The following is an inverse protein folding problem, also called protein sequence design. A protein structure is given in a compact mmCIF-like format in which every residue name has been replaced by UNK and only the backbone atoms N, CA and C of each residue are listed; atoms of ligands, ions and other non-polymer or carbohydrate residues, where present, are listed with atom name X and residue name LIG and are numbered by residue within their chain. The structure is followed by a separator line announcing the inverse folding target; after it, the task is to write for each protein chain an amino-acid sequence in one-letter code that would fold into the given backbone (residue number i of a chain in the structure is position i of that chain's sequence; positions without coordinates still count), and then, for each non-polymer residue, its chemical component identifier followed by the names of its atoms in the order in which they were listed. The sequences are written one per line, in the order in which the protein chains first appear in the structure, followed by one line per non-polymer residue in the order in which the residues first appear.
data_IF_871897593955
#
_entry.id   IF_871897593955
#
_cell.length_a   1.000
_cell.length_b   1.000
_cell.length_c   1.000
_cell.angle_alpha   90.00
_cell.angle_beta   90.00
_cell.angle_gamma   90.00
#
_symmetry.space_group_name_H-M   'P 1'
#
loop_
_entity.id
_entity.type
_entity.pdbx_description
1 polymer ?
#
# COMPACT_ATOMS: atom_id res chain seq x y z
N UNK A 1 10.62 -20.50 20.18
CA UNK A 1 11.02 -20.20 19.05
C UNK A 1 10.86 -20.98 17.90
N UNK A 2 10.17 -21.64 17.46
CA UNK A 2 9.57 -22.82 16.72
C UNK A 2 8.28 -22.53 15.99
N UNK A 3 7.32 -22.06 16.42
CA UNK A 3 5.42 -21.68 15.81
C UNK A 3 6.05 -20.74 14.67
N UNK A 4 6.78 -19.94 14.08
CA UNK A 4 6.79 -19.09 12.88
C UNK A 4 7.00 -19.69 11.57
N UNK A 5 7.68 -20.78 11.49
CA UNK A 5 8.13 -21.20 10.47
C UNK A 5 7.32 -22.08 9.42
N UNK A 6 6.39 -23.10 11.17
CA UNK A 6 5.12 -23.60 10.10
C UNK A 6 3.96 -23.34 9.47
N UNK A 7 3.26 -22.27 10.57
CA UNK A 7 2.44 -21.09 10.01
C UNK A 7 2.95 -20.59 8.78
N UNK A 8 3.95 -20.40 7.91
CA UNK A 8 4.05 -19.53 6.77
C UNK A 8 3.99 -20.39 5.27
N UNK A 9 4.33 -21.77 5.90
CA UNK A 9 4.48 -22.98 4.46
C UNK A 9 2.63 -23.54 4.40
N UNK A 10 1.86 -22.97 5.37
CA UNK A 10 0.26 -23.65 5.37
C UNK A 10 -0.43 -22.93 3.98
N UNK A 11 -0.03 -21.70 3.48
CA UNK A 11 -0.75 -21.51 2.31
C UNK A 11 -0.33 -21.65 0.92
N UNK A 12 0.53 -22.58 0.58
CA UNK A 12 1.01 -22.69 -0.30
C UNK A 12 1.98 -21.68 -1.07
N UNK A 13 2.31 -20.94 -0.63
CA UNK A 13 2.56 -19.66 -1.88
C UNK A 13 3.93 -19.79 -2.09
N UNK A 14 4.66 -20.50 -1.28
CA UNK A 14 5.67 -20.74 -1.97
C UNK A 14 5.73 -21.58 -3.44
N UNK A 15 5.52 -22.46 -3.51
CA UNK A 15 4.87 -23.63 -4.75
C UNK A 15 4.75 -22.33 -5.45
N UNK A 16 3.61 -21.68 -5.51
CA UNK A 16 3.34 -20.75 -6.99
C UNK A 16 4.29 -20.01 -7.28
N UNK A 17 5.39 -19.67 -5.73
CA UNK A 17 6.55 -19.04 -6.13
C UNK A 17 7.65 -19.42 -7.17
N UNK A 18 7.44 -20.53 -6.83
CA UNK A 18 8.55 -21.06 -7.50
C UNK A 18 8.10 -21.28 -8.77
N UNK A 19 6.98 -21.99 -9.51
CA UNK A 19 6.63 -22.01 -10.63
C UNK A 19 6.49 -20.38 -11.28
N UNK A 20 6.05 -19.55 -10.52
CA UNK A 20 6.71 -18.09 -11.44
C UNK A 20 7.68 -17.64 -11.56
N UNK A 21 8.70 -18.02 -9.95
CA UNK A 21 10.35 -17.64 -11.05
C UNK A 21 10.43 -18.25 -12.06
N UNK A 22 10.23 -19.67 -12.00
CA UNK A 22 10.53 -20.43 -13.36
C UNK A 22 10.01 -19.92 -14.62
N UNK A 23 8.61 -19.44 -14.50
CA UNK A 23 7.82 -19.02 -15.56
C UNK A 23 8.69 -16.82 -15.77
N UNK A 24 8.82 -16.35 -15.02
CA UNK A 24 9.41 -15.06 -15.14
C UNK A 24 11.14 -15.59 -16.32
N UNK A 25 11.61 -16.29 -15.56
CA UNK A 25 12.70 -16.86 -16.40
C UNK A 25 13.46 -17.02 -16.79
N UNK A 26 12.24 -17.80 -17.70
CA UNK A 26 11.63 -18.56 -18.71
C UNK A 26 11.28 -17.43 -20.12
N UNK A 27 11.27 -16.27 -19.39
CA UNK A 27 10.55 -15.38 -20.29
C UNK A 27 8.89 -15.35 -20.40
N UNK A 28 8.14 -16.38 -20.28
CA UNK A 28 6.47 -16.44 -20.23
C UNK A 28 5.83 -15.16 -19.36
N UNK A 29 6.34 -14.50 -19.78
CA UNK A 29 5.65 -13.04 -18.89
C UNK A 29 4.17 -13.03 -18.58
N UNK A 30 3.81 -13.50 -19.92
CA UNK A 30 1.92 -13.13 -19.49
C UNK A 30 1.73 -14.21 -18.61
N UNK A 31 1.80 -15.81 -18.83
CA UNK A 31 1.75 -16.58 -17.91
C UNK A 31 2.22 -16.17 -16.52
N UNK A 32 3.64 -15.77 -15.97
CA UNK A 32 3.68 -15.45 -15.00
C UNK A 32 2.68 -14.22 -14.80
N UNK A 33 2.45 -13.42 -15.17
CA UNK A 33 1.79 -12.06 -14.65
C UNK A 33 0.26 -12.87 -14.43
N UNK A 34 -0.41 -13.42 -14.77
CA UNK A 34 -1.45 -14.15 -14.41
C UNK A 34 -1.63 -15.22 -13.50
N UNK A 35 -0.69 -15.80 -13.28
CA UNK A 35 -0.24 -16.85 -12.11
C UNK A 35 -0.29 -15.86 -10.75
N UNK A 36 0.75 -14.95 -11.23
CA UNK A 36 0.83 -14.16 -9.84
C UNK A 36 -0.67 -13.02 -9.48
N UNK A 37 -0.99 -12.64 -10.56
CA UNK A 37 -2.50 -12.65 -10.44
C UNK A 37 -3.98 -12.38 -9.52
N UNK A 38 -3.71 -14.48 -10.46
CA UNK A 38 -4.81 -15.08 -9.71
C UNK A 38 -4.56 -16.06 -8.50
N UNK A 39 -3.33 -16.12 -8.68
CA UNK A 39 -2.72 -17.38 -7.39
C UNK A 39 -2.00 -16.83 -6.16
N UNK A 40 -1.35 -15.96 -6.53
CA UNK A 40 0.28 -15.81 -5.75
C UNK A 40 -0.29 -14.38 -4.87
N UNK A 41 -0.99 -13.51 -5.15
CA UNK A 41 -1.22 -12.02 -4.97
C UNK A 41 -2.64 -12.49 -4.07
N UNK A 42 -3.28 -12.79 -4.11
CA UNK A 42 -4.14 -13.30 -2.63
C UNK A 42 -3.79 -14.00 -1.43
N UNK A 43 -2.89 -15.22 -1.98
CA UNK A 43 -1.98 -14.96 -0.48
C UNK A 43 -0.86 -14.38 0.24
N UNK A 44 -0.23 -13.61 -0.96
CA UNK A 44 0.40 -12.04 -0.19
C UNK A 44 -0.26 -11.26 0.51
N UNK A 45 -1.53 -10.77 0.16
CA UNK A 45 -2.62 -10.24 0.92
C UNK A 45 -3.28 -10.51 2.35
N UNK A 46 -3.04 -12.04 2.06
CA UNK A 46 -3.61 -12.79 3.49
C UNK A 46 -2.32 -12.68 4.40
N UNK A 47 -1.08 -13.18 3.83
CA UNK A 47 0.36 -13.01 4.55
C UNK A 47 0.24 -10.95 5.22
N UNK A 48 -0.05 -10.54 4.57
CA UNK A 48 0.28 -9.19 5.24
C UNK A 48 -0.72 -8.92 6.24
N UNK A 49 -1.78 -9.35 5.73
CA UNK A 49 -3.11 -8.87 7.22
C UNK A 49 -2.45 -9.43 8.59
N UNK A 50 -2.23 -11.09 8.51
CA UNK A 50 -1.27 -11.87 9.39
C UNK A 50 -0.37 -11.10 9.99
N UNK A 51 0.41 -10.45 9.55
CA UNK A 51 1.92 -10.13 9.69
C UNK A 51 1.46 -8.42 10.36
N UNK A 52 0.33 -7.41 10.29
CA UNK A 52 0.14 -6.51 10.45
C UNK A 52 -0.54 -6.58 11.82
N UNK A 53 -0.94 -7.46 11.92
CA UNK A 53 -2.05 -7.74 13.35
C UNK A 53 -2.98 -6.84 13.63
N UNK A 54 -3.37 -6.72 14.62
CA UNK A 54 -5.26 -6.26 14.72
C UNK A 54 -5.14 -5.14 15.25
N UNK A 55 -3.77 -4.79 16.29
CA UNK A 55 -3.78 -3.30 16.66
C UNK A 55 -3.67 -2.21 15.19
N UNK A 56 -2.98 -2.50 14.81
CA UNK A 56 -2.85 -1.68 13.45
C UNK A 56 -3.62 -1.94 12.30
N UNK A 57 -4.39 -3.18 12.58
CA UNK A 57 -5.75 -3.23 11.57
C UNK A 57 -6.54 -2.40 11.88
N UNK A 58 -7.03 -1.68 12.49
CA UNK A 58 -8.11 -0.80 12.78
C UNK A 58 -7.82 0.71 13.45
N UNK A 59 -6.18 0.73 13.87
CA UNK A 59 -5.75 2.05 13.96
C UNK A 59 -6.27 3.77 13.34
N UNK A 60 -6.18 3.50 11.99
CA UNK A 60 -6.38 4.37 11.11
C UNK A 60 -7.83 4.71 11.01
N UNK A 61 -8.27 5.76 11.15
CA UNK A 61 -9.55 6.44 10.79
C UNK A 61 -9.80 6.57 9.46
N UNK A 62 -8.30 7.65 9.01
CA UNK A 62 -8.27 7.75 7.56
C UNK A 62 -6.97 7.54 6.71
N UNK A 63 -7.07 6.84 5.58
CA UNK A 63 -5.27 6.83 5.30
C UNK A 63 -5.68 7.88 4.01
N UNK A 64 -4.30 8.73 3.23
CA UNK A 64 -4.18 9.11 2.12
C UNK A 64 -3.00 8.16 1.61
N UNK A 65 -3.38 7.85 0.08
CA UNK A 65 -2.36 7.13 -0.44
C UNK A 65 -2.19 8.01 -1.68
N UNK A 66 -0.45 7.68 -2.20
CA UNK A 66 0.14 8.65 -3.69
C UNK A 66 0.15 7.33 -4.41
N UNK A 67 -0.56 7.68 -5.48
CA UNK A 67 -1.00 6.70 -6.42
C UNK A 67 0.20 6.57 -7.78
N UNK A 68 0.71 5.45 -7.79
CA UNK A 68 1.72 5.47 -8.99
C UNK A 68 1.29 4.51 -9.95
N UNK A 69 1.93 3.83 -10.69
CA UNK A 69 2.20 2.77 -11.91
C UNK A 69 1.60 1.30 -11.71
N UNK A 70 1.66 0.98 -10.33
CA UNK A 70 1.73 -0.45 -9.67
C UNK A 70 0.50 -0.06 -8.80
N UNK A 71 -0.61 -0.65 -8.95
CA UNK A 71 -1.48 -1.06 -7.49
C UNK A 71 -1.40 -1.42 -6.50
N UNK A 72 -1.01 -2.99 -6.48
CA UNK A 72 -0.53 -3.72 -5.90
C UNK A 72 -0.32 -3.55 -4.06
N UNK A 73 0.90 -2.53 -4.40
CA UNK A 73 1.40 -2.50 -2.73
C UNK A 73 -0.05 -1.41 -2.11
N UNK A 74 -0.35 -0.67 -2.85
CA UNK A 74 -1.92 0.02 -2.44
C UNK A 74 -2.54 -0.49 -1.62
N UNK A 75 -3.05 -1.78 -2.82
CA UNK A 75 -3.85 -2.69 -2.16
C UNK A 75 -3.49 -3.61 -0.62
N UNK A 76 -2.15 -3.55 -0.87
CA UNK A 76 -1.32 -4.54 0.43
C UNK A 76 -1.86 -3.36 1.71
N UNK A 77 -1.48 -2.25 1.99
CA UNK A 77 -1.80 -1.38 2.56
C UNK A 77 -3.07 -1.06 2.83
N UNK A 78 -3.90 -0.99 2.27
CA UNK A 78 -5.51 -1.19 2.24
C UNK A 78 -5.98 -2.62 2.46
N UNK A 79 -5.47 -3.71 2.37
CA UNK A 79 -5.69 -4.90 3.06
C UNK A 79 -5.02 -4.82 4.70
N UNK A 80 -3.99 -4.03 4.76
CA UNK A 80 -3.40 -4.49 5.93
C UNK A 80 -4.34 -3.93 7.33
N UNK A 81 -4.81 -2.36 6.63
CA UNK A 81 -4.83 -0.99 7.58
C UNK A 81 -6.56 -0.60 7.95
N UNK A 82 -7.68 -1.53 6.77
CA UNK A 82 -8.65 -1.16 6.45
C UNK A 82 -9.61 -0.01 7.29
N UNK A 83 -8.85 1.58 6.80
CA UNK A 83 -9.00 2.49 7.44
C UNK A 83 -10.77 2.85 7.05
N UNK A 84 -11.29 3.65 8.31
CA UNK A 84 -12.86 3.87 7.89
C UNK A 84 -12.67 5.08 6.92
N UNK A 85 -11.97 5.94 6.43
CA UNK A 85 -12.26 6.77 5.39
C UNK A 85 -11.19 6.60 4.13
N UNK A 86 -10.79 6.81 3.26
CA UNK A 86 -9.50 6.68 1.91
C UNK A 86 -9.44 7.88 1.20
N UNK A 87 -8.09 8.35 0.78
CA UNK A 87 -7.76 9.71 -0.34
C UNK A 87 -7.04 9.34 -1.17
N UNK A 88 -7.36 9.21 -2.44
CA UNK A 88 -6.11 8.85 -3.09
C UNK A 88 -5.61 10.07 -3.87
N UNK A 89 -4.33 10.49 -3.80
CA UNK A 89 -3.43 11.24 -4.62
C UNK A 89 -3.14 10.64 -6.18
N UNK A 90 -3.65 11.21 -7.20
CA UNK A 90 -3.00 10.99 -8.01
C UNK A 90 -3.00 11.88 -9.47
N UNK A 91 -1.98 11.07 -10.50
CA UNK A 91 -1.57 11.97 -11.55
C UNK A 91 -2.57 11.55 -12.29
N UNK A 92 -2.81 12.39 -13.62
CA UNK A 92 -3.74 12.13 -14.93
C UNK A 92 -3.15 10.57 -15.33
N UNK A 93 -1.91 10.07 -15.12
CA UNK A 93 -1.02 9.26 -15.62
C UNK A 93 -1.37 7.99 -14.87
N UNK A 94 -1.72 8.31 -13.68
CA UNK A 94 -1.86 7.33 -12.67
C UNK A 94 -3.25 6.84 -12.37
N UNK A 95 -4.42 7.80 -12.56
CA UNK A 95 -5.78 7.75 -12.61
C UNK A 95 -6.63 6.31 -12.87
N UNK A 96 -5.74 6.24 -14.18
CA UNK A 96 -6.18 4.17 -14.81
C UNK A 96 -6.09 3.27 -13.56
N UNK A 97 -5.14 3.30 -13.01
CA UNK A 97 -5.15 2.60 -11.81
C UNK A 97 -5.84 2.58 -11.00
N UNK A 98 -6.98 3.49 -9.96
CA UNK A 98 -7.45 3.72 -9.21
C UNK A 98 -8.66 2.76 -9.32
N UNK A 99 -9.20 2.01 -10.42
CA UNK A 99 -10.00 1.57 -11.16
C UNK A 99 -9.84 -0.06 -10.42
N UNK A 100 -8.39 -0.48 -10.75
CA UNK A 100 -7.89 -1.91 -10.20
C UNK A 100 -7.73 -1.99 -8.70
N UNK A 101 -7.52 -0.73 -7.79
CA UNK A 101 -7.27 -0.67 -6.75
C UNK A 101 -8.61 -0.87 -5.82
N UNK A 102 -9.33 0.02 -6.27
CA UNK A 102 -11.04 -0.29 -6.00
C UNK A 102 -11.60 -1.26 -5.83
N UNK A 103 -11.24 -2.13 -7.14
CA UNK A 103 -11.88 -3.11 -7.16
C UNK A 103 -11.53 -4.50 -6.36
N UNK A 104 -10.17 -4.19 -6.52
CA UNK A 104 -9.53 -5.55 -5.90
C UNK A 104 -9.37 -5.26 -3.92
N UNK A 105 -9.63 -4.04 -3.96
CA UNK A 105 -9.91 -3.82 -2.09
C UNK A 105 -11.68 -4.26 -1.85
N UNK A 106 -11.71 -5.29 -1.27
CA UNK A 106 -13.21 -6.02 -0.78
C UNK A 106 -14.19 -4.41 -0.05
N UNK A 107 -13.66 -4.22 0.78
CA UNK A 107 -14.38 -2.96 1.50
C UNK A 107 -15.10 -1.51 0.58
N UNK A 108 -13.98 -1.42 -0.18
CA UNK A 108 -14.24 -0.21 -1.45
C UNK A 108 -14.93 -0.83 -2.55
N UNK A 109 -14.55 -1.72 -3.10
CA UNK A 109 -15.34 -2.65 -4.16
C UNK A 109 -17.21 -3.14 -3.65
N UNK A 110 -17.10 -3.27 -2.37
CA UNK A 110 -18.78 -3.12 -1.73
C UNK A 110 -19.30 -1.78 -1.49
N UNK A 111 -18.69 -1.15 -1.50
CA UNK A 111 -19.29 0.71 -0.89
C UNK A 111 -19.54 0.86 0.43
N UNK A 112 -18.79 -0.10 1.38
CA UNK A 112 -18.61 -0.08 3.40
C UNK A 112 -17.57 1.21 3.28
N UNK A 113 -16.68 1.20 2.55
CA UNK A 113 -16.05 3.04 3.02
C UNK A 113 -16.04 3.53 1.63
N UNK A 114 -16.47 4.89 2.15
CA UNK A 114 -16.53 5.86 0.80
C UNK A 114 -14.82 6.06 0.48
N UNK A 115 -14.13 6.65 -0.41
CA UNK A 115 -13.02 7.21 -0.84
C UNK A 115 -13.64 8.20 -1.45
N UNK A 116 -12.30 9.39 -1.48
CA UNK A 116 -12.04 10.77 -2.62
C UNK A 116 -11.01 10.25 -3.22
N UNK A 117 -10.69 11.39 -3.95
CA UNK A 117 -9.44 11.45 -4.64
C UNK A 117 -9.13 12.58 -5.41
N UNK A 118 -7.88 13.21 -5.32
CA UNK A 118 -7.20 14.23 -5.51
C UNK A 118 -6.38 14.31 -6.36
N UNK A 119 -6.56 15.23 -7.76
CA UNK A 119 -5.94 15.53 -8.98
C UNK A 119 -4.59 16.13 -8.83
N UNK A 120 -3.58 15.51 -9.02
CA UNK A 120 -2.40 16.39 -8.20
C UNK A 120 -1.19 16.37 -9.90
N UNK A 121 -0.39 17.63 -10.09
CA UNK A 121 0.55 17.50 -10.58
C UNK A 121 2.00 17.30 -9.86
N UNK A 122 2.74 16.31 -10.70
CA UNK A 122 4.02 16.51 -10.09
C UNK A 122 5.14 17.49 -9.62
N UNK A 123 4.85 18.13 -10.38
CA UNK A 123 5.89 19.36 -10.25
C UNK A 123 5.67 19.95 -9.24
N UNK A 124 4.44 20.41 -8.94
CA UNK A 124 3.73 21.13 -8.09
C UNK A 124 3.30 20.93 -6.60
N UNK A 125 4.57 20.39 -6.28
CA UNK A 125 4.94 19.74 -4.82
C UNK A 125 3.54 20.58 -3.72
N UNK A 126 3.64 22.03 -4.02
CA UNK A 126 2.51 22.41 -2.86
C UNK A 126 0.85 22.25 -2.82
N UNK A 127 0.73 21.41 -4.01
CA UNK A 127 -0.71 21.19 -4.28
C UNK A 127 -0.98 19.72 -3.80
N UNK A 128 -0.09 18.88 -3.85
CA UNK A 128 0.17 17.87 -2.53
C UNK A 128 0.12 18.16 -1.35
N UNK A 129 0.87 19.05 -0.68
CA UNK A 129 0.42 19.33 0.58
C UNK A 129 -0.70 20.08 1.05
N UNK A 130 -1.32 20.83 0.27
CA UNK A 130 -2.35 21.53 0.64
C UNK A 130 -3.48 20.38 0.29
N UNK A 131 -3.82 19.31 -0.33
CA UNK A 131 -4.64 17.97 -0.71
C UNK A 131 -4.78 17.38 0.72
N UNK A 132 -3.60 17.33 1.19
CA UNK A 132 -3.38 16.11 1.96
C UNK A 132 -3.36 16.97 3.78
N UNK A 133 -3.10 18.74 3.68
CA UNK A 133 -3.55 19.01 4.78
C UNK A 133 -5.33 19.71 5.40
N UNK A 134 -5.61 19.60 3.69
CA UNK A 134 -7.19 19.97 3.22
C UNK A 134 -8.25 18.74 4.00
N UNK A 135 -7.85 17.93 3.96
CA UNK A 135 -8.24 16.18 4.32
C UNK A 135 -8.12 16.09 5.27
N UNK A 136 -6.86 16.26 5.67
CA UNK A 136 -6.56 16.43 7.16
C UNK A 136 -7.69 16.84 8.07
N UNK A 137 -7.66 18.41 7.70
CA UNK A 137 -8.56 19.09 8.60
C UNK A 137 -9.82 18.83 8.16
N UNK A 138 -10.65 18.47 6.96
CA UNK A 138 -11.85 18.10 6.79
C UNK A 138 -11.81 16.90 7.56
N UNK A 139 -11.24 15.85 7.74
CA UNK A 139 -11.13 14.52 8.54
C UNK A 139 -11.01 14.80 10.46
N UNK A 140 -10.23 15.87 10.62
CA UNK A 140 -9.69 16.17 12.02
C UNK A 140 -11.38 16.87 12.71
N UNK A 141 -11.84 17.23 11.78
CA UNK A 141 -13.19 17.95 12.43
C UNK A 141 -14.29 17.31 12.89
N UNK A 142 -14.38 16.24 12.86
CA UNK A 142 -15.33 14.93 13.50
C UNK A 142 -14.77 13.77 14.17
N UNK A 143 -13.30 13.77 14.24
CA UNK A 143 -12.98 12.17 14.93
C UNK A 143 -11.81 12.31 15.85
N UNK A 144 -12.22 10.93 16.35
CA UNK A 144 -11.14 10.27 17.31
C UNK A 144 -9.93 8.98 16.91
N UNK A 145 -9.80 9.49 15.88
CA UNK A 145 -8.85 8.47 15.26
C UNK A 145 -8.08 8.66 14.42
N UNK A 146 -6.43 8.03 14.47
CA UNK A 146 -5.10 8.56 13.92
C UNK A 146 -5.56 8.71 11.86
N UNK A 147 -4.97 9.52 11.60
CA UNK A 147 -4.67 9.44 9.96
C UNK A 147 -3.24 9.53 9.69
N UNK A 148 -3.33 8.59 8.72
CA UNK A 148 -1.71 7.96 7.96
C UNK A 148 -1.53 8.61 6.42
N UNK A 149 -0.43 8.49 5.74
CA UNK A 149 -0.26 8.84 4.42
C UNK A 149 0.68 7.78 4.17
N UNK A 150 0.24 7.01 3.02
CA UNK A 150 1.51 6.23 2.45
C UNK A 150 1.98 6.34 1.18
N UNK A 151 2.99 6.12 1.16
CA UNK A 151 4.00 6.86 0.43
C UNK A 151 4.75 5.57 -0.24
N UNK A 152 4.01 4.49 -0.69
CA UNK A 152 4.34 3.36 -1.39
C UNK A 152 4.46 3.92 -3.04
N UNK A 153 3.35 4.40 -3.14
CA UNK A 153 3.45 4.76 -4.55
C UNK A 153 3.44 5.81 -5.21
N UNK A 154 3.42 6.22 -6.54
CA UNK A 154 3.42 7.64 -6.51
C UNK A 154 5.19 8.00 -6.82
N UNK A 155 5.77 8.90 -7.95
CA UNK A 155 6.68 9.31 -7.97
C UNK A 155 7.38 9.61 -6.95
N UNK A 156 8.85 10.22 -7.32
CA UNK A 156 9.43 10.45 -5.77
C UNK A 156 8.80 12.11 -5.61
N UNK A 157 8.88 12.83 -6.20
CA UNK A 157 7.93 13.98 -5.85
C UNK A 157 6.96 14.04 -5.35
N UNK A 158 6.64 13.38 -5.37
CA UNK A 158 4.94 12.96 -4.73
C UNK A 158 4.88 12.45 -3.31
N UNK A 159 6.09 11.43 -3.41
CA UNK A 159 6.57 10.65 -2.24
C UNK A 159 7.03 11.72 -0.94
N UNK A 160 7.81 12.42 -1.79
CA UNK A 160 9.00 13.31 -0.76
C UNK A 160 7.49 14.57 -0.71
N UNK A 161 6.91 15.03 -0.58
CA UNK A 161 5.80 15.66 -0.79
C UNK A 161 4.96 15.61 0.29
N UNK A 162 4.43 14.27 0.23
CA UNK A 162 3.72 13.72 1.24
C UNK A 162 4.14 13.37 2.18
N UNK A 163 5.84 12.96 2.16
CA UNK A 163 6.20 12.31 3.37
C UNK A 163 6.48 13.19 4.61
N UNK A 164 7.16 15.02 3.50
CA UNK A 164 7.29 16.30 4.31
C UNK A 164 5.87 16.35 4.86
N UNK A 165 4.54 16.89 4.29
CA UNK A 165 3.09 17.03 4.55
C UNK A 165 2.99 16.25 5.77
N UNK A 166 3.15 15.03 5.85
CA UNK A 166 2.97 13.77 6.97
C UNK A 166 3.43 14.16 8.45
N UNK A 167 5.05 14.41 8.20
CA UNK A 167 5.74 14.81 9.31
C UNK A 167 5.38 15.96 9.97
N UNK A 168 4.85 17.02 9.03
CA UNK A 168 4.98 18.57 9.67
C UNK A 168 3.35 18.47 10.16
N UNK A 169 2.43 17.24 9.79
CA UNK A 169 0.86 17.21 10.48
C UNK A 169 0.95 16.61 11.56
N UNK A 170 2.09 15.76 11.42
CA UNK A 170 2.23 14.94 12.90
C UNK A 170 1.02 13.49 12.65
N UNK A 171 1.33 13.64 10.87
CA UNK A 171 0.65 11.68 10.92
C UNK A 171 1.38 10.86 10.66
N UNK A 172 0.92 9.72 10.66
CA UNK A 172 1.88 8.59 10.39
C UNK A 172 2.27 8.15 9.29
N UNK A 173 3.11 7.69 8.97
CA UNK A 173 3.99 7.66 7.31
C UNK A 173 3.91 6.03 7.28
N UNK A 174 3.36 5.51 6.22
CA UNK A 174 3.24 4.32 6.06
C UNK A 174 4.11 3.85 4.89
N UNK A 175 4.63 2.61 4.40
CA UNK A 175 5.67 2.38 3.29
C UNK A 175 5.29 0.62 3.58
N UNK A 176 4.95 0.00 2.55
CA UNK A 176 5.03 -1.42 1.83
C UNK A 176 6.76 -1.81 1.88
N UNK A 177 7.09 -2.21 2.55
CA UNK A 177 8.27 -3.09 2.33
C UNK A 177 8.30 -4.24 2.09
N UNK A 178 9.61 -4.65 1.25
CA UNK A 178 9.83 -6.28 0.91
C UNK A 178 10.69 -6.51 1.63
N UNK A 179 10.87 -7.45 2.03
CA UNK A 179 12.30 -8.37 3.14
C UNK A 179 13.69 -8.73 1.84
N UNK A 180 12.97 -9.54 0.78
CA UNK A 180 13.72 -9.70 -0.49
C UNK A 180 13.67 -9.39 -1.70
N UNK A 181 14.23 -8.71 -2.42
CA UNK A 181 14.26 -8.19 -4.00
C UNK A 181 14.82 -9.05 -4.81
N UNK A 182 14.44 -9.22 -5.75
CA UNK A 182 14.89 -10.34 -6.97
C UNK A 182 15.78 -9.60 -7.98
N UNK A 183 17.17 -9.43 -8.06
CA UNK A 183 17.97 -8.78 -9.08
C UNK A 183 17.60 -8.73 -10.42
N UNK A 184 17.76 -10.50 -11.03
CA UNK A 184 17.61 -10.94 -11.73
C UNK A 184 16.33 -10.65 -12.34
N UNK A 185 15.22 -10.64 -12.05
CA UNK A 185 14.26 -10.66 -12.46
C UNK A 185 13.46 -8.88 -12.26
N UNK A 186 14.03 -7.93 -11.22
CA UNK A 186 13.61 -6.91 -10.74
C UNK A 186 12.33 -6.52 -10.09
N UNK A 187 11.86 -7.79 -9.32
CA UNK A 187 10.83 -7.31 -8.63
C UNK A 187 11.12 -8.05 -6.95
N UNK A 188 10.10 -7.46 -6.21
CA UNK A 188 10.10 -8.26 -5.03
C UNK A 188 9.78 -9.82 -4.78
N UNK A 189 10.08 -10.02 -3.88
CA UNK A 189 9.87 -12.25 -4.07
C UNK A 189 8.61 -11.62 -3.11
N UNK A 190 6.98 -12.37 -3.96
CA UNK A 190 6.15 -12.58 -3.12
C UNK A 190 6.34 -13.16 -1.70
N UNK A 191 5.24 -12.54 -0.87
CA UNK A 191 5.38 -13.16 0.36
C UNK A 191 6.25 -12.39 1.65
N UNK A 192 6.93 -12.07 1.26
CA UNK A 192 8.22 -10.92 1.63
C UNK A 192 7.50 -9.49 1.74
N UNK A 193 6.57 -9.28 2.02
CA UNK A 193 6.05 -7.82 1.87
C UNK A 193 5.87 -7.51 3.28
N UNK A 194 6.08 -6.33 4.13
CA UNK A 194 5.35 -6.08 5.19
C UNK A 194 5.04 -4.46 5.44
N UNK A 195 3.58 -4.37 6.30
CA UNK A 195 3.90 -2.70 6.23
C UNK A 195 4.66 -2.19 7.35
N UNK A 196 5.16 -1.14 7.23
CA UNK A 196 5.79 -0.27 8.53
C UNK A 196 5.48 0.98 8.31
N UNK A 197 5.36 1.68 9.83
CA UNK A 197 5.36 2.97 10.40
C UNK A 197 6.59 3.45 10.37
N UNK A 198 6.89 4.56 9.50
CA UNK A 198 8.06 5.02 8.97
C UNK A 198 7.99 5.67 10.41
N UNK A 199 8.61 6.41 11.38
CA UNK A 199 9.19 7.48 12.68
C UNK A 199 9.12 8.39 11.92
N UNK A 200 8.32 9.51 12.88
CA UNK A 200 8.26 10.69 12.06
C UNK A 200 9.92 11.49 13.16
N UNK A 201 10.91 11.99 12.45
CA UNK A 201 12.23 12.49 12.89
C UNK A 201 11.89 13.58 13.86
N UNK A 202 10.72 14.31 13.46
CA UNK A 202 10.51 15.44 14.37
C UNK A 202 9.64 14.78 15.65
N UNK A 203 9.06 13.60 16.20
CA UNK A 203 8.66 13.52 17.03
C UNK A 203 9.32 12.59 17.91
N UNK A 204 10.54 11.67 17.33
CA UNK A 204 11.26 10.51 17.79
C UNK A 204 12.31 11.20 18.28
N UNK A 205 13.27 12.76 18.24
CA UNK A 205 14.11 13.16 18.81
C UNK A 205 13.53 14.03 19.98
#
# INVERSE_FOLDING_TARGET
MGETKEAIDMDGLEAHVDKWLALRRSGHSTEALELYKSQIFPLVQKRIKRKTGEALRSKYYGIMLTVGTSPEPLILTLSAVRPQKVFFLYTAKSERFLCDIVSRVDYLARGKVLYDRGLVEEARVLDIYDKIRNKWEEWGKGCNGLIAVDITGGKKSMVSASAVAASFLGLDLLYVYSEEYLEDIRAPKPGTEYLVVLPNPLLAL
#
